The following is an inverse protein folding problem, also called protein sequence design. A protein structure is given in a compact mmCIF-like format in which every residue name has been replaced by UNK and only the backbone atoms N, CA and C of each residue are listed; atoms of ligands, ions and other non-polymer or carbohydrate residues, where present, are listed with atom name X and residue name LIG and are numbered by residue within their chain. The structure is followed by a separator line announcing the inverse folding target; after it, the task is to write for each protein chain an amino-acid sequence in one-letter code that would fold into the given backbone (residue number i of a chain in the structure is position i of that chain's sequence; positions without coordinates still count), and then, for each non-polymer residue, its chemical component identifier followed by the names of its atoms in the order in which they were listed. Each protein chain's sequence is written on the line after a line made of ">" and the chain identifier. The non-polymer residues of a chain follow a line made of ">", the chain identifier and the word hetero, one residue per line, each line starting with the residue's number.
data_IF_404200018500
#
_entry.id   IF_404200018500
#
_cell.length_a   1.000
_cell.length_b   1.000
_cell.length_c   1.000
_cell.angle_alpha   90.00
_cell.angle_beta   90.00
_cell.angle_gamma   90.00
#
_symmetry.space_group_name_H-M   'P 1'
#
loop_
_entity.id
_entity.type
_entity.pdbx_description
1 polymer ?
#
# COMPACT_ATOMS: atom_id res chain seq x y z
N UNK A 1 -8.44 4.63 17.31
CA UNK A 1 -8.16 3.95 15.49
C UNK A 1 -9.60 4.86 14.83
N UNK A 2 -9.28 5.83 14.13
CA UNK A 2 -10.29 6.81 13.89
C UNK A 2 -9.99 6.88 12.35
N UNK A 3 -10.80 5.45 11.37
CA UNK A 3 -10.51 5.30 10.24
C UNK A 3 -11.46 6.35 9.59
N UNK A 4 -10.94 7.11 8.38
CA UNK A 4 -11.85 8.07 7.52
C UNK A 4 -12.05 7.11 6.09
N UNK A 5 -13.16 8.28 5.26
CA UNK A 5 -13.08 7.32 4.36
C UNK A 5 -12.65 8.74 2.84
N UNK A 6 -12.05 8.33 2.48
CA UNK A 6 -10.90 9.22 1.27
C UNK A 6 -11.55 8.54 0.08
N UNK A 7 -11.64 9.13 -1.19
CA UNK A 7 -12.14 9.60 -2.69
C UNK A 7 -10.60 9.73 -3.21
N UNK A 8 -10.08 8.05 -4.18
CA UNK A 8 -8.70 8.62 -4.09
C UNK A 8 -8.89 8.29 -5.73
N UNK A 9 -8.56 9.40 -6.69
CA UNK A 9 -8.59 9.42 -8.24
C UNK A 9 -7.11 8.72 -8.69
N UNK A 10 -7.39 7.92 -9.92
CA UNK A 10 -6.79 6.79 -10.09
C UNK A 10 -5.19 7.09 -10.45
N UNK A 11 -4.15 6.32 -10.07
CA UNK A 11 -2.84 6.19 -9.69
C UNK A 11 -2.17 5.47 -10.32
N UNK A 12 -0.65 5.53 -10.27
CA UNK A 12 -0.31 4.53 -10.67
C UNK A 12 1.29 4.59 -10.12
N UNK A 13 1.71 3.19 -9.65
CA UNK A 13 2.76 2.85 -8.88
C UNK A 13 3.76 2.24 -10.03
N UNK A 14 5.10 2.79 -9.80
CA UNK A 14 5.79 1.80 -10.98
C UNK A 14 7.06 1.63 -9.56
N UNK A 15 7.89 0.41 -9.46
CA UNK A 15 8.22 -0.21 -8.87
C UNK A 15 8.77 -1.74 -8.73
N UNK A 16 9.55 -2.21 -8.08
CA UNK A 16 10.08 -3.68 -7.64
C UNK A 16 8.54 -4.63 -7.00
N UNK A 17 8.30 -5.57 -8.08
CA UNK A 17 7.01 -6.75 -7.43
C UNK A 17 7.82 -7.80 -6.81
N UNK A 18 7.70 -8.14 -5.77
CA UNK A 18 7.91 -9.45 -5.34
C UNK A 18 6.45 -10.39 -5.65
N UNK A 19 7.22 -11.68 -5.99
CA UNK A 19 6.18 -12.41 -6.11
C UNK A 19 6.73 -14.12 -5.44
N UNK A 20 5.74 -14.12 -4.41
CA UNK A 20 6.69 -15.45 -3.20
C UNK A 20 6.51 -16.72 -4.01
N UNK A 21 6.54 -17.12 -5.49
CA UNK A 21 6.27 -18.24 -5.78
C UNK A 21 7.40 -18.08 -6.47
N UNK A 22 8.00 -16.66 -6.95
CA UNK A 22 9.87 -16.52 -7.71
C UNK A 22 10.42 -16.06 -7.34
N UNK A 23 10.29 -15.04 -6.33
CA UNK A 23 11.57 -14.47 -5.87
C UNK A 23 11.50 -14.86 -4.12
N UNK A 24 12.75 -15.12 -4.07
CA UNK A 24 12.92 -15.40 -2.71
C UNK A 24 13.49 -13.84 -1.99
N UNK A 25 13.44 -12.66 -2.25
CA UNK A 25 13.38 -11.49 -1.72
C UNK A 25 12.92 -11.24 -0.87
N UNK A 26 13.43 -10.37 0.46
CA UNK A 26 12.40 -9.49 1.48
C UNK A 26 12.46 -8.51 0.98
N UNK A 27 10.95 -7.83 1.75
CA UNK A 27 10.62 -6.04 1.31
C UNK A 27 11.75 -5.43 1.57
N UNK A 28 12.86 -5.81 2.91
CA UNK A 28 13.81 -4.71 2.98
C UNK A 28 15.00 -4.92 1.90
N UNK A 29 14.85 -6.08 1.05
CA UNK A 29 15.72 -6.02 -0.05
C UNK A 29 15.17 -5.18 -1.34
N UNK A 30 14.26 -5.60 -1.14
CA UNK A 30 13.22 -4.80 -2.45
C UNK A 30 13.44 -3.19 -1.88
N UNK A 31 13.43 -3.05 -1.10
CA UNK A 31 13.61 -0.88 -1.02
C UNK A 31 14.57 -0.85 -0.97
N UNK A 32 15.81 -1.37 -0.60
CA UNK A 32 16.91 -0.90 -1.09
C UNK A 32 17.52 -1.14 -1.94
N UNK A 33 17.13 -1.87 -3.15
CA UNK A 33 16.83 -2.31 -4.74
C UNK A 33 16.61 -0.76 -5.04
N UNK A 34 15.40 -0.36 -4.99
CA UNK A 34 14.40 0.49 -5.75
C UNK A 34 15.39 1.85 -4.94
N UNK A 35 15.64 1.74 -3.65
CA UNK A 35 16.59 3.32 -3.44
C UNK A 35 17.47 3.45 -3.94
N UNK A 36 18.04 2.43 -4.56
CA UNK A 36 19.68 2.45 -5.64
C UNK A 36 18.77 3.20 -7.16
N UNK A 37 17.84 2.92 -7.64
CA UNK A 37 17.50 2.93 -8.76
C UNK A 37 16.12 3.97 -8.78
N UNK A 38 15.34 4.57 -8.14
CA UNK A 38 14.27 5.28 -7.83
C UNK A 38 14.38 6.31 -9.18
N UNK A 39 15.62 7.07 -8.96
CA UNK A 39 16.02 8.11 -10.04
C UNK A 39 15.52 7.88 -11.80
N UNK A 40 15.14 6.25 -11.91
CA UNK A 40 15.60 5.77 -13.40
C UNK A 40 14.10 6.20 -13.47
N UNK A 41 12.80 6.06 -12.75
CA UNK A 41 11.38 6.40 -12.55
C UNK A 41 11.38 7.55 -13.27
N UNK A 42 10.88 8.20 -14.58
CA UNK A 42 10.66 9.06 -14.99
C UNK A 42 9.45 9.92 -14.66
N UNK A 43 9.41 10.75 -13.94
CA UNK A 43 7.93 11.32 -13.38
C UNK A 43 7.86 11.05 -11.49
N UNK A 44 9.17 10.61 -11.20
CA UNK A 44 9.01 9.96 -9.91
C UNK A 44 8.65 11.19 -8.87
N UNK A 45 7.97 10.69 -7.68
CA UNK A 45 7.86 11.41 -6.80
C UNK A 45 8.17 10.43 -5.75
N UNK A 46 9.67 10.93 -5.28
CA UNK A 46 10.25 10.44 -4.62
C UNK A 46 10.32 10.81 -2.85
N UNK A 47 9.36 10.99 -2.61
CA UNK A 47 9.11 12.13 -1.06
C UNK A 47 7.80 10.87 -0.79
N UNK A 48 7.44 9.98 -1.19
CA UNK A 48 6.00 9.31 -0.81
C UNK A 48 6.36 7.53 -1.88
N UNK A 49 6.57 6.87 -0.79
CA UNK A 49 7.18 5.52 -0.34
C UNK A 49 5.64 4.60 -0.97
N UNK A 50 5.15 3.57 -1.59
CA UNK A 50 4.13 2.61 -1.26
C UNK A 50 4.60 1.23 -1.02
N UNK A 51 4.18 0.56 -0.14
CA UNK A 51 3.94 -0.73 -0.31
C UNK A 51 3.00 -1.47 -0.72
N UNK A 52 2.49 -2.52 -1.43
CA UNK A 52 1.24 -2.72 -1.55
C UNK A 52 1.25 -4.15 -1.90
N UNK A 53 -0.10 -4.81 -0.53
CA UNK A 53 0.03 -6.13 -0.96
C UNK A 53 -1.29 -6.47 -1.38
N UNK A 54 -1.13 -7.43 -1.94
CA UNK A 54 -2.27 -8.37 -2.84
C UNK A 54 -2.46 -9.45 -2.50
N UNK A 55 -3.64 -10.04 -2.59
CA UNK A 55 -3.90 -11.54 -1.52
C UNK A 55 -4.28 -12.32 -2.69
N UNK A 56 -3.66 -13.25 -3.28
CA UNK A 56 -4.08 -14.20 -4.74
C UNK A 56 -4.43 -15.81 -4.22
N UNK A 57 -4.74 -16.36 -4.69
CA UNK A 57 -5.16 -17.92 -4.51
C UNK A 57 -4.12 -18.84 -4.84
N UNK A 58 -2.99 -18.22 -5.57
CA UNK A 58 -1.80 -18.73 -5.49
C UNK A 58 -0.67 -18.44 -4.98
N UNK A 59 -0.65 -17.43 -3.98
CA UNK A 59 0.44 -16.78 -2.64
C UNK A 59 0.16 -14.71 -3.24
N UNK A 60 0.90 -14.20 -2.42
CA UNK A 60 0.67 -13.29 -2.13
C UNK A 60 1.54 -12.54 -2.85
N UNK A 61 1.24 -11.33 -2.99
CA UNK A 61 2.38 -10.45 -3.97
C UNK A 61 2.69 -9.14 -3.18
N UNK A 62 3.94 -8.72 -3.82
CA UNK A 62 4.05 -7.09 -2.69
C UNK A 62 4.50 -6.32 -3.48
N UNK A 63 4.33 -5.28 -3.61
CA UNK A 63 4.67 -4.38 -4.60
C UNK A 63 5.53 -2.95 -4.03
N UNK A 64 6.86 -2.82 -4.08
CA UNK A 64 7.03 -1.80 -3.55
C UNK A 64 7.66 -0.68 -4.31
N UNK A 65 7.09 0.74 -4.66
CA UNK A 65 7.06 1.63 -5.44
C UNK A 65 6.99 3.06 -4.82
N UNK A 66 6.98 3.50 -6.29
CA UNK A 66 6.45 5.49 -5.71
C UNK A 66 5.51 5.93 -6.89
N UNK A 67 4.71 6.87 -6.76
CA UNK A 67 3.66 7.16 -7.63
C UNK A 67 4.57 7.85 -8.61
N UNK A 68 4.31 7.94 -10.14
CA UNK A 68 4.28 8.77 -10.92
C UNK A 68 3.19 9.33 -11.77
N UNK A 69 3.66 10.66 -11.89
CA UNK A 69 2.40 11.92 -12.40
C UNK A 69 2.36 11.69 -13.60
N UNK A 70 3.46 10.43 -14.93
CA UNK A 70 2.93 10.51 -15.79
C UNK A 70 3.45 9.40 -16.64
N UNK A 71 2.69 8.78 -17.53
CA UNK A 71 2.60 7.08 -18.09
C UNK A 71 4.19 7.21 -18.92
N UNK A 72 5.96 7.24 -18.41
CA UNK A 72 6.53 7.28 -18.82
C UNK A 72 7.01 5.93 -19.20
N UNK A 73 8.86 5.51 -19.36
CA UNK A 73 8.99 4.46 -19.38
C UNK A 73 9.25 3.82 -18.75
N UNK A 74 9.10 2.05 -18.45
CA UNK A 74 9.25 1.69 -16.99
C UNK A 74 10.78 1.01 -17.46
N UNK A 75 11.59 1.60 -16.26
CA UNK A 75 13.01 0.81 -16.16
C UNK A 75 13.01 -0.86 -16.13
N UNK A 76 13.74 -1.30 -16.41
CA UNK A 76 13.91 -2.68 -16.88
C UNK A 76 13.98 -3.48 -15.57
N UNK A 77 13.09 -4.30 -15.77
CA UNK A 77 13.04 -4.91 -14.50
C UNK A 77 11.87 -4.43 -13.26
N UNK A 78 11.15 -3.61 -13.51
CA UNK A 78 10.51 -2.61 -13.05
C UNK A 78 9.02 -3.15 -13.60
N UNK A 79 7.81 -2.96 -12.61
CA UNK A 79 6.39 -3.27 -13.04
C UNK A 79 5.94 -1.46 -12.52
N UNK A 80 4.85 -1.29 -13.71
CA UNK A 80 3.90 -0.14 -13.85
C UNK A 80 2.59 -1.28 -12.92
N UNK A 81 1.91 -0.45 -12.20
CA UNK A 81 0.58 -0.66 -11.62
C UNK A 81 -0.67 0.49 -11.94
N UNK A 82 -1.65 0.61 -12.20
CA UNK A 82 -2.57 0.97 -12.40
C UNK A 82 -3.69 0.90 -11.59
N UNK A 83 -3.90 1.92 -10.87
CA UNK A 83 -4.94 1.60 -9.62
C UNK A 83 -6.25 2.22 -10.30
N UNK A 84 -7.32 1.62 -9.69
CA UNK A 84 -8.76 2.73 -10.61
C UNK A 84 -9.05 3.23 -9.28
N UNK A 85 -9.93 4.91 -9.90
CA UNK A 85 -10.61 5.39 -8.95
C UNK A 85 -11.35 4.90 -8.15
N UNK A 86 -11.09 4.79 -6.44
CA UNK A 86 -11.87 3.78 -5.76
C UNK A 86 -12.07 5.09 -4.44
N UNK A 87 -13.17 4.64 -3.31
CA UNK A 87 -12.60 5.16 -2.10
C UNK A 87 -12.15 4.15 -1.17
N UNK A 88 -11.25 4.39 -0.14
CA UNK A 88 -10.14 3.71 0.64
C UNK A 88 -10.65 3.82 2.10
N UNK A 89 -10.89 3.18 3.08
CA UNK A 89 -10.82 3.78 4.27
C UNK A 89 -9.23 3.69 4.90
N UNK A 90 -8.86 4.89 5.58
CA UNK A 90 -7.52 5.49 5.82
C UNK A 90 -7.45 5.66 7.07
N UNK A 91 -6.47 4.88 7.99
CA UNK A 91 -5.73 4.66 9.10
C UNK A 91 -4.67 5.08 9.63
N UNK A 92 -3.90 5.40 10.54
CA UNK A 92 -2.91 5.53 10.90
C UNK A 92 -2.47 4.50 11.68
N UNK A 93 -1.27 3.65 11.46
CA UNK A 93 -0.31 2.86 11.94
C UNK A 93 0.70 3.27 13.44
N UNK A 94 0.80 3.78 14.36
CA UNK A 94 2.11 3.76 15.12
C UNK A 94 3.02 3.24 15.49
N UNK A 95 4.27 3.08 14.81
CA UNK A 95 4.75 2.33 15.84
C UNK A 95 5.77 1.30 14.64
N UNK A 96 6.68 0.56 15.03
CA UNK A 96 7.18 -0.54 14.13
C UNK A 96 6.54 -1.29 13.31
N UNK A 97 6.82 -1.51 11.88
CA UNK A 97 6.15 -2.52 11.26
C UNK A 97 5.59 -3.88 11.46
N UNK A 98 6.73 -4.19 12.45
CA UNK A 98 6.04 -5.75 13.30
C UNK A 98 4.31 -5.72 14.02
N UNK A 99 4.19 -4.08 14.31
CA UNK A 99 2.32 -3.83 14.80
C UNK A 99 1.89 -3.84 13.51
N UNK A 100 1.65 -3.51 12.66
CA UNK A 100 1.06 -3.62 11.30
C UNK A 100 -0.11 -4.69 11.53
N UNK A 101 0.31 -5.68 11.23
CA UNK A 101 -0.49 -7.12 11.36
C UNK A 101 -1.53 -6.35 12.52
N UNK A 102 -1.49 -6.29 13.56
CA UNK A 102 -2.36 -6.31 14.66
C UNK A 102 -2.98 -4.64 14.58
N UNK A 103 -2.72 -4.22 14.06
CA UNK A 103 -3.58 -2.41 13.27
C UNK A 103 -4.44 -2.62 12.03
N UNK A 104 -4.18 -4.13 11.66
CA UNK A 104 -4.73 -4.64 10.53
C UNK A 104 -6.29 -5.15 11.17
N UNK A 105 -5.97 -5.77 11.76
CA UNK A 105 -6.73 -7.27 12.37
C UNK A 105 -7.92 -6.16 13.53
N UNK A 106 -7.07 -5.23 13.92
CA UNK A 106 -8.40 -4.34 14.76
C UNK A 106 -9.10 -3.68 13.95
N UNK A 107 -8.65 -2.69 12.89
CA UNK A 107 -9.56 -2.22 11.71
C UNK A 107 -10.55 -3.32 11.00
N UNK A 108 -10.11 -4.22 10.64
CA UNK A 108 -11.21 -5.42 10.24
C UNK A 108 -12.31 -6.01 11.63
N UNK A 109 -11.77 -6.29 12.22
CA UNK A 109 -12.98 -6.97 13.11
C UNK A 109 -13.54 -5.88 13.98
N UNK A 110 -13.15 -4.57 14.47
CA UNK A 110 -13.96 -3.67 14.87
C UNK A 110 -14.12 -2.75 14.34
N UNK A 111 -13.22 -1.46 13.23
CA UNK A 111 -13.82 -0.62 12.69
C UNK A 111 -14.96 -1.07 11.51
N UNK A 112 -14.39 -1.66 10.71
CA UNK A 112 -14.92 -2.57 9.32
C UNK A 112 -16.20 -2.89 9.59
N UNK A 113 -16.41 -3.54 10.88
CA UNK A 113 -17.51 -5.14 10.98
C UNK A 113 -18.82 -3.71 11.37
N UNK A 114 -18.45 -2.40 11.66
CA UNK A 114 -19.99 -1.95 12.69
C UNK A 114 -19.13 -0.41 11.81
N UNK A 115 -19.26 -0.44 10.32
CA UNK A 115 -18.91 0.45 9.63
C UNK A 115 -20.24 1.02 8.38
N UNK A 116 -20.60 0.13 7.94
CA UNK A 116 -21.75 -0.25 7.58
C UNK A 116 -20.51 -0.23 5.81
N UNK A 117 -19.45 -0.46 6.01
CA UNK A 117 -18.86 -0.77 4.69
C UNK A 117 -18.35 -1.85 4.35
N UNK A 118 -18.05 -2.48 3.57
CA UNK A 118 -17.11 -3.41 3.26
C UNK A 118 -15.54 -3.22 2.82
N UNK A 119 -14.97 -4.29 2.36
CA UNK A 119 -13.66 -4.06 1.83
C UNK A 119 -14.17 -4.64 -0.10
N UNK A 120 -13.63 -3.98 -1.23
CA UNK A 120 -14.20 -3.89 -2.32
C UNK A 120 -12.84 -4.58 -3.04
N UNK A 121 -11.76 -4.79 -2.05
CA UNK A 121 -10.47 -5.60 -3.36
C UNK A 121 -9.67 -6.29 -2.80
N UNK A 122 -8.84 -7.01 -3.27
CA UNK A 122 -7.95 -8.09 -2.24
C UNK A 122 -6.30 -7.31 -2.40
N UNK A 123 -6.75 -6.35 -2.12
CA UNK A 123 -5.37 -5.55 -1.56
C UNK A 123 -5.42 -4.48 -0.86
N UNK A 124 -4.44 -4.11 0.31
CA UNK A 124 -3.91 -2.84 0.52
C UNK A 124 -2.76 -2.48 0.16
N UNK A 125 -2.83 -0.97 0.45
CA UNK A 125 -1.18 -0.30 0.69
C UNK A 125 -1.06 0.84 2.09
N UNK A 126 -0.04 0.45 1.84
CA UNK A 126 1.00 1.35 3.42
C UNK A 126 1.88 2.66 2.18
N UNK A 127 1.61 3.60 3.01
CA UNK A 127 2.00 4.78 2.38
C UNK A 127 2.65 5.60 3.32
N UNK A 128 4.14 5.77 2.79
CA UNK A 128 5.15 6.13 3.87
C UNK A 128 5.99 7.51 3.53
N UNK A 129 5.91 8.63 3.96
CA UNK A 129 5.98 9.87 3.76
C UNK A 129 7.16 10.30 5.22
N UNK A 130 7.25 11.72 5.30
CA UNK A 130 8.15 11.93 6.35
C UNK A 130 7.55 11.33 7.77
N UNK A 131 6.66 11.04 8.04
CA UNK A 131 6.60 10.73 9.44
C UNK A 131 6.78 9.15 9.75
N UNK A 132 7.89 8.72 8.75
CA UNK A 132 8.18 7.30 8.76
C UNK A 132 9.51 7.44 9.01
N UNK A 133 9.36 6.92 10.32
CA UNK A 133 10.86 6.48 11.20
C UNK A 133 11.15 5.30 11.47
N UNK A 134 12.56 4.47 10.40
CA UNK A 134 12.44 3.25 10.82
C UNK A 134 12.60 2.93 12.33
N UNK A 135 12.44 1.68 12.73
CA UNK A 135 12.29 1.20 14.13
C UNK A 135 11.96 2.11 15.35
N UNK A 136 11.56 3.05 14.74
CA UNK A 136 10.89 4.23 15.69
C UNK A 136 9.38 3.68 16.51
N UNK A 137 9.26 3.75 17.77
CA UNK A 137 7.57 3.34 18.25
C UNK A 137 7.24 4.64 17.78
N UNK A 138 7.43 5.62 17.36
CA UNK A 138 6.90 7.02 16.92
C UNK A 138 6.50 7.18 15.43
N UNK A 139 7.05 6.49 14.82
CA UNK A 139 7.23 6.42 13.80
C UNK A 139 4.82 5.96 12.86
N UNK A 140 4.84 7.10 12.05
CA UNK A 140 3.42 6.79 11.50
C UNK A 140 3.35 6.39 10.07
N UNK A 141 2.51 5.51 9.43
CA UNK A 141 2.62 5.06 8.34
C UNK A 141 0.96 4.84 8.32
N UNK A 142 0.56 5.60 7.11
CA UNK A 142 -0.80 5.50 6.79
C UNK A 142 -0.93 4.33 5.71
N UNK A 143 -1.87 3.56 6.27
CA UNK A 143 -2.47 2.85 5.81
C UNK A 143 -4.06 2.95 4.92
N UNK A 144 -4.37 2.08 4.19
CA UNK A 144 -5.23 2.15 2.82
C UNK A 144 -5.92 1.47 2.27
N UNK A 145 -7.26 1.33 2.82
CA UNK A 145 -7.86 -0.31 2.25
C UNK A 145 -8.87 0.04 1.29
N UNK A 146 -9.23 -0.44 0.57
CA UNK A 146 -10.53 0.21 -0.65
C UNK A 146 -11.72 -0.95 0.03
N UNK A 147 -12.71 0.17 -0.06
CA UNK A 147 -14.09 -0.36 0.85
C UNK A 147 -15.03 0.47 -0.71
N UNK A 148 -16.30 -0.33 -0.25
CA UNK A 148 -17.41 0.00 -0.71
C UNK A 148 -18.58 0.03 0.59
N UNK A 149 -19.54 0.83 0.07
CA UNK A 149 -20.52 1.00 1.13
C UNK A 149 -22.04 -0.76 0.78
N UNK A 150 -22.16 -1.29 2.08
CA UNK A 150 -22.20 -2.21 1.89
C UNK A 150 -24.13 -2.24 2.08
N UNK A 151 -24.21 -2.83 1.15
CA UNK A 151 -25.77 -3.05 0.77
C UNK A 151 -26.58 -3.95 1.83
N UNK A 152 -26.10 -4.32 2.93
CA UNK A 152 -27.08 -5.40 3.85
C UNK A 152 -27.77 -4.00 4.33
N UNK A 153 -28.72 -4.86 4.62
CA UNK A 153 -29.84 -3.95 4.94
C UNK A 153 -30.93 -2.73 4.39
N UNK A 154 -30.23 -2.42 3.04
CA UNK A 154 -30.97 -1.48 2.52
C UNK A 154 -32.42 -2.13 2.11
#
# INVERSE_FOLDING_TARGET
>A
MNPRIIFKPAFTIVGLLQDDQKDEASIDELWLRLGSRFHEIEGVDPDVGYGVHFSRDDGDQFLVGFSVQQNGPIPKGMTAMHFEPKEYAVFTHQGTLDGIDDTLSMFYSDWLSRSGYQREDAFYFELYDDRFVPDSPDSLISIYVPVKKSFVGA
#
